data_IF_723827611988
#
_entry.id   IF_723827611988
#
_cell.length_a   1.000
_cell.length_b   1.000
_cell.length_c   1.000
_cell.angle_alpha   90.00
_cell.angle_beta   90.00
_cell.angle_gamma   90.00
#
_symmetry.space_group_name_H-M   'P 1'
#
loop_
_entity.id
_entity.type
_entity.pdbx_description
1 polymer ?
#
# COMPACT_ATOMS: atom_id res chain seq x y z
N UNK A 1 -9.98 4.58 14.74
CA UNK A 1 -9.54 3.14 13.91
C UNK A 1 -9.31 1.90 15.48
N UNK A 2 -10.85 1.31 15.21
CA UNK A 2 -10.41 0.01 16.38
C UNK A 2 -9.44 -1.01 15.97
N UNK A 3 -8.48 -1.49 17.06
CA UNK A 3 -7.83 -2.73 16.56
C UNK A 3 -8.77 -3.74 16.15
N UNK A 4 -8.57 -4.57 15.45
CA UNK A 4 -9.80 -5.36 14.68
C UNK A 4 -8.66 -6.96 14.31
N UNK A 5 -8.75 -7.90 14.34
CA UNK A 5 -8.02 -8.93 13.74
C UNK A 5 -6.25 -8.79 13.81
N UNK A 6 -6.02 -8.65 14.92
CA UNK A 6 -4.52 -8.42 15.39
C UNK A 6 -3.76 -7.38 14.75
N UNK A 7 -4.58 -6.38 14.07
CA UNK A 7 -4.11 -5.05 13.23
C UNK A 7 -3.88 -4.00 14.47
N UNK A 8 -2.81 -3.47 14.40
CA UNK A 8 -2.59 -2.38 15.24
C UNK A 8 -3.19 -1.04 15.06
N UNK A 9 -3.31 -0.42 16.30
CA UNK A 9 -3.86 0.70 16.11
C UNK A 9 -3.53 1.69 15.20
N UNK A 10 -3.97 2.93 14.21
CA UNK A 10 -3.69 3.54 13.24
C UNK A 10 -4.60 4.39 12.90
N UNK A 11 -3.45 5.63 12.79
CA UNK A 11 -4.84 6.82 12.07
C UNK A 11 -4.02 7.46 10.88
N UNK A 12 -4.41 7.75 9.53
CA UNK A 12 -3.70 8.83 8.74
C UNK A 12 -4.38 10.39 8.45
N UNK A 13 -3.92 11.01 8.09
CA UNK A 13 -3.74 12.27 7.93
C UNK A 13 -3.38 12.58 6.68
N UNK A 14 -4.86 13.28 5.88
CA UNK A 14 -4.49 13.66 4.24
C UNK A 14 -3.77 15.40 4.11
N UNK A 15 -2.92 15.68 3.62
CA UNK A 15 -2.53 16.84 2.66
C UNK A 15 -3.29 17.14 1.72
N UNK A 16 -4.25 18.49 1.56
CA UNK A 16 -4.86 18.70 0.43
C UNK A 16 -4.46 20.04 0.02
N UNK A 17 -4.73 20.41 -1.22
CA UNK A 17 -4.00 21.17 -1.58
C UNK A 17 -5.26 22.55 -1.33
N UNK A 18 -6.64 22.68 -0.52
CA UNK A 18 -7.40 23.38 0.14
C UNK A 18 -7.21 24.58 0.87
N UNK A 19 -7.37 25.50 0.41
CA UNK A 19 -7.77 27.08 1.13
C UNK A 19 -8.06 28.37 0.37
N UNK A 20 -8.42 28.11 -1.12
CA UNK A 20 -8.63 28.72 -1.68
C UNK A 20 -9.63 28.67 -2.44
N UNK A 21 -10.62 29.49 -3.21
CA UNK A 21 -11.90 29.71 -3.81
C UNK A 21 -11.52 28.94 -4.99
N UNK A 22 -10.34 28.82 -5.51
CA UNK A 22 -10.25 27.38 -6.87
C UNK A 22 -9.23 26.57 -6.08
N UNK A 23 -9.23 25.76 -5.44
CA UNK A 23 -9.08 24.67 -4.77
C UNK A 23 -9.61 23.70 -5.52
N UNK A 24 -8.71 22.36 -5.79
CA UNK A 24 -9.42 21.18 -6.30
C UNK A 24 -9.43 20.31 -5.62
N UNK A 25 -9.26 20.57 -4.24
CA UNK A 25 -9.35 19.30 -3.20
C UNK A 25 -8.86 17.97 -3.36
N UNK A 26 -7.36 18.05 -4.33
CA UNK A 26 -6.18 16.87 -4.83
C UNK A 26 -5.84 16.39 -3.15
N UNK A 27 -5.82 15.11 -3.21
CA UNK A 27 -4.88 14.96 -1.93
C UNK A 27 -3.33 14.74 -2.45
N UNK A 28 -2.61 15.69 -2.09
CA UNK A 28 -1.13 15.90 -2.25
C UNK A 28 -0.32 15.26 -1.61
N UNK A 29 -1.01 14.75 -0.48
CA UNK A 29 0.20 13.42 0.07
C UNK A 29 -0.92 12.76 1.44
N UNK A 30 -0.27 11.83 2.22
CA UNK A 30 -0.69 11.40 3.38
C UNK A 30 0.44 10.43 4.40
N UNK A 31 0.18 11.14 5.46
CA UNK A 31 0.87 10.24 6.54
C UNK A 31 0.50 9.15 7.34
N UNK A 32 0.59 8.38 7.46
CA UNK A 32 0.13 7.35 8.66
C UNK A 32 0.91 6.83 9.58
N UNK A 33 0.24 7.08 10.72
CA UNK A 33 0.87 6.52 12.28
C UNK A 33 0.03 5.20 12.46
N UNK A 34 0.54 5.08 13.39
CA UNK A 34 0.60 3.13 13.73
C UNK A 34 0.71 3.27 15.43
N UNK A 35 0.22 2.82 16.21
CA UNK A 35 0.68 2.11 17.90
C UNK A 35 1.00 1.09 18.05
N UNK A 36 2.51 0.75 18.30
CA UNK A 36 3.12 -0.98 18.34
C UNK A 36 2.00 -1.42 19.45
N UNK A 37 1.18 -2.18 19.69
CA UNK A 37 0.54 -2.40 20.87
C UNK A 37 1.34 -3.24 21.77
N UNK A 38 1.68 -3.83 21.13
CA UNK A 38 2.51 -5.55 21.98
C UNK A 38 3.83 -4.40 22.80
N UNK A 39 4.48 -3.69 22.45
CA UNK A 39 5.30 -2.90 23.14
C UNK A 39 5.05 -2.12 24.18
N UNK A 40 3.59 -1.38 23.44
CA UNK A 40 2.91 -0.37 24.72
C UNK A 40 2.01 -1.41 25.88
N UNK A 41 2.24 -3.08 25.58
CA UNK A 41 1.26 -3.38 26.76
C UNK A 41 2.66 -3.83 27.46
N UNK A 42 4.03 -4.36 27.18
CA UNK A 42 5.01 -5.18 27.78
C UNK A 42 5.78 -3.64 28.73
N UNK A 43 5.33 -2.46 28.13
CA UNK A 43 6.64 -1.55 28.62
C UNK A 43 6.07 -0.64 29.69
N UNK A 44 4.39 -1.07 30.36
CA UNK A 44 3.67 0.47 30.43
C UNK A 44 3.95 1.83 30.10
N UNK A 45 5.15 1.96 29.62
CA UNK A 45 5.02 3.59 28.95
C UNK A 45 4.07 4.07 28.24
N UNK A 46 3.67 5.63 28.21
CA UNK A 46 3.36 6.43 27.80
C UNK A 46 2.76 5.38 25.88
N UNK A 47 1.64 5.61 25.87
CA UNK A 47 0.98 5.29 24.75
C UNK A 47 1.48 6.08 23.35
N UNK A 48 1.77 5.99 22.29
CA UNK A 48 2.44 7.01 21.47
C UNK A 48 2.42 6.78 19.87
N UNK A 49 1.53 7.45 19.50
CA UNK A 49 1.31 7.07 17.60
C UNK A 49 2.56 7.78 17.01
N UNK A 50 3.98 6.58 16.08
CA UNK A 50 4.89 7.17 15.80
C UNK A 50 4.39 6.98 14.31
N UNK A 51 4.80 7.73 13.28
CA UNK A 51 4.98 7.53 11.99
C UNK A 51 5.37 6.91 10.87
N UNK A 52 4.37 6.01 10.76
CA UNK A 52 4.43 4.70 9.83
C UNK A 52 5.69 5.05 8.31
N UNK A 53 4.74 5.50 7.23
CA UNK A 53 4.84 5.85 6.44
C UNK A 53 4.22 7.42 5.86
N UNK A 54 4.95 8.18 5.31
CA UNK A 54 4.24 9.08 3.89
C UNK A 54 3.95 7.90 2.37
N UNK A 55 2.94 9.02 1.97
CA UNK A 55 2.85 7.99 0.48
C UNK A 55 3.77 8.74 -0.25
N UNK A 56 4.39 9.59 -0.62
CA UNK A 56 5.10 10.12 -1.85
C UNK A 56 6.77 9.95 -1.36
N UNK A 57 7.22 10.02 -0.24
CA UNK A 57 8.70 9.60 0.03
C UNK A 57 8.50 8.07 0.31
N UNK A 58 7.91 7.51 0.81
CA UNK A 58 7.85 6.11 1.79
C UNK A 58 7.38 5.11 0.76
N UNK A 59 7.25 5.72 -0.25
CA UNK A 59 6.23 4.91 -1.55
C UNK A 59 7.05 5.51 -2.94
N UNK A 60 7.73 6.02 -2.80
CA UNK A 60 8.32 6.40 -4.21
C UNK A 60 7.53 6.89 -5.36
N UNK A 61 6.19 7.53 -4.81
CA UNK A 61 5.11 8.36 -5.66
C UNK A 61 5.50 10.06 -5.83
N UNK A 62 4.71 10.20 -7.24
CA UNK A 62 5.26 11.30 -7.26
C UNK A 62 3.90 12.48 -6.54
N UNK A 63 2.85 11.59 -7.26
CA UNK A 63 1.75 12.10 -6.56
C UNK A 63 1.00 10.92 -6.22
N UNK A 64 -0.46 11.56 -5.89
CA UNK A 64 -1.40 10.42 -5.18
C UNK A 64 -2.87 10.17 -6.33
N UNK A 65 -2.28 10.58 -7.61
CA UNK A 65 -3.23 10.17 -8.88
C UNK A 65 -3.24 8.79 -9.04
N UNK A 66 -4.59 8.41 -9.49
CA UNK A 66 -4.81 7.37 -9.90
C UNK A 66 -4.15 6.36 -10.90
N UNK A 67 -3.57 7.14 -11.95
CA UNK A 67 -2.13 6.42 -12.53
C UNK A 67 -0.75 5.93 -11.82
N UNK A 68 -0.66 6.99 -10.61
CA UNK A 68 0.40 6.57 -9.82
C UNK A 68 0.28 5.39 -9.00
N UNK A 69 -0.91 5.47 -8.31
CA UNK A 69 -1.32 4.21 -7.79
C UNK A 69 -0.92 2.71 -8.71
N UNK A 70 -1.84 3.26 -9.81
CA UNK A 70 -1.78 1.64 -10.97
C UNK A 70 -0.14 1.37 -10.81
N UNK A 71 0.32 2.37 -10.85
CA UNK A 71 1.94 1.76 -11.06
C UNK A 71 2.85 1.25 -9.96
N UNK A 72 2.37 2.17 -8.50
CA UNK A 72 3.16 1.17 -7.47
C UNK A 72 2.38 0.31 -7.41
N UNK A 73 1.22 -0.20 -7.18
CA UNK A 73 0.59 -1.25 -7.32
C UNK A 73 1.43 -3.01 -8.13
N UNK A 74 1.48 -2.25 -9.83
CA UNK A 74 2.13 -3.02 -10.56
C UNK A 74 3.82 -3.27 -10.52
N UNK A 75 4.50 -2.34 -9.62
CA UNK A 75 5.59 -2.25 -8.86
C UNK A 75 5.58 -3.58 -8.20
N UNK A 76 4.53 -3.64 -7.07
CA UNK A 76 4.80 -4.50 -6.23
C UNK A 76 4.27 -6.49 -6.85
N UNK A 77 3.64 -6.26 -7.95
CA UNK A 77 3.55 -7.79 -8.52
C UNK A 77 4.95 -7.93 -8.38
N UNK A 78 5.78 -7.26 -8.47
CA UNK A 78 7.73 -7.41 -9.43
C UNK A 78 8.47 -7.54 -8.41
N UNK A 79 8.06 -6.83 -7.34
CA UNK A 79 9.15 -6.46 -6.69
C UNK A 79 8.97 -7.41 -5.09
N UNK A 80 9.83 -8.48 -4.92
CA UNK A 80 9.27 -9.03 -3.56
C UNK A 80 9.86 -8.39 -2.29
N UNK A 81 10.84 -7.54 -2.70
CA UNK A 81 11.38 -6.82 -1.00
C UNK A 81 10.41 -5.85 -0.59
N UNK A 82 9.33 -4.89 -2.14
CA UNK A 82 8.62 -4.20 -1.45
C UNK A 82 7.24 -4.70 -1.42
N UNK A 83 6.89 -5.67 -1.92
CA UNK A 83 5.90 -6.72 -1.50
C UNK A 83 5.88 -7.02 0.18
N UNK A 84 7.17 -7.05 0.70
CA UNK A 84 7.15 -7.62 1.71
C UNK A 84 6.74 -6.15 3.05
N UNK A 85 7.71 -4.69 2.69
CA UNK A 85 7.47 -3.67 3.36
C UNK A 85 5.79 -3.35 2.92
N UNK A 86 5.36 -3.61 1.92
CA UNK A 86 4.22 -2.96 1.66
C UNK A 86 2.91 -4.07 2.90
N UNK A 87 3.21 -5.24 2.42
CA UNK A 87 2.56 -6.35 3.36
C UNK A 87 2.11 -6.06 4.86
N UNK A 88 3.57 -5.68 5.24
CA UNK A 88 3.90 -5.13 7.04
C UNK A 88 2.55 -3.92 7.15
N UNK A 89 2.72 -3.33 5.97
CA UNK A 89 1.97 -1.90 6.08
C UNK A 89 0.76 -2.13 6.61
N UNK A 90 0.44 -2.90 5.51
CA UNK A 90 -0.87 -3.51 5.09
C UNK A 90 -1.69 -4.01 6.26
N UNK A 91 -0.67 -4.78 7.10
CA UNK A 91 -1.41 -5.77 8.61
C UNK A 91 -0.63 -4.36 9.68
N UNK A 92 -0.45 -3.45 9.76
CA UNK A 92 0.10 -2.51 10.26
C UNK A 92 0.86 -2.37 11.54
N UNK A 93 1.96 -3.95 11.46
CA UNK A 93 3.21 -4.47 12.15
C UNK A 93 2.35 -5.30 12.89
N UNK A 94 0.95 -5.27 13.14
CA UNK A 94 0.65 -6.24 13.93
C UNK A 94 0.75 -8.00 13.95
N UNK A 95 0.56 -8.95 14.82
CA UNK A 95 0.74 -10.30 14.16
C UNK A 95 0.32 -10.92 13.20
N UNK A 96 -0.34 -10.31 12.56
CA UNK A 96 -0.45 -10.81 10.47
C UNK A 96 0.76 -10.31 10.10
N UNK A 97 1.53 -9.38 10.32
CA UNK A 97 2.32 -8.79 9.23
C UNK A 97 3.60 -10.18 9.89
N UNK A 98 3.65 -11.23 11.08
CA UNK A 98 4.73 -12.05 11.04
C UNK A 98 4.92 -13.19 10.06
N UNK A 99 3.00 -13.40 9.84
CA UNK A 99 2.46 -14.41 8.83
C UNK A 99 3.21 -14.07 7.08
N UNK A 100 3.58 -15.60 6.65
CA UNK A 100 4.10 -15.41 5.16
C UNK A 100 2.65 -15.33 4.52
N UNK A 101 3.14 -13.99 3.87
CA UNK A 101 1.84 -13.71 2.58
C UNK A 101 2.24 -14.70 1.17
N UNK A 102 2.06 -15.77 1.18
CA UNK A 102 2.21 -16.77 -0.30
C UNK A 102 1.63 -15.95 -1.01
N UNK A 103 1.65 -17.27 -2.42
CA UNK A 103 1.56 -16.40 -3.49
C UNK A 103 -0.46 -16.17 -3.63
N UNK A 104 -0.94 -17.07 -2.97
CA UNK A 104 -2.46 -17.05 -3.15
C UNK A 104 -2.93 -15.32 -2.69
N UNK A 105 -2.13 -15.18 -0.88
CA UNK A 105 -2.63 -14.25 -0.44
C UNK A 105 -2.36 -13.15 -1.31
N UNK A 106 -0.85 -12.73 -1.64
CA UNK A 106 -0.30 -11.51 -2.42
C UNK A 106 -1.48 -11.08 -4.02
N UNK A 107 -1.96 -12.32 -4.77
CA UNK A 107 -3.22 -12.44 -5.69
C UNK A 107 -4.36 -11.58 -5.25
N UNK A 108 -4.77 -12.50 -3.96
CA UNK A 108 -5.84 -11.59 -3.26
C UNK A 108 -6.26 -10.16 -3.05
N UNK A 109 -5.26 -10.00 -2.56
CA UNK A 109 -4.76 -8.80 -1.97
C UNK A 109 -4.64 -7.55 -2.78
N UNK A 110 -3.95 -7.62 -3.79
CA UNK A 110 -3.13 -7.02 -5.00
C UNK A 110 -4.64 -6.62 -5.75
N UNK A 111 -5.46 -8.00 -6.56
CA UNK A 111 -6.65 -7.55 -6.71
C UNK A 111 -7.49 -6.94 -6.06
N UNK A 112 -7.82 -6.77 -4.75
CA UNK A 112 -8.56 -5.94 -3.94
C UNK A 112 -8.03 -4.50 -4.16
N UNK A 113 -7.08 -4.45 -4.78
CA UNK A 113 -6.20 -2.71 -4.64
C UNK A 113 -7.08 -2.08 -6.33
N UNK A 114 -7.05 -3.07 -7.01
CA UNK A 114 -7.34 -2.78 -8.42
C UNK A 114 -8.61 -2.87 -8.66
N UNK A 115 -9.32 -3.73 -8.33
CA UNK A 115 -11.05 -3.91 -8.63
C UNK A 115 -12.07 -2.88 -7.82
N UNK A 116 -12.53 -1.81 -8.72
CA UNK A 116 -13.79 -0.92 -8.60
C UNK A 116 -14.56 -1.51 -8.70
N UNK A 117 -14.93 -1.94 -9.58
CA UNK A 117 -16.37 -2.45 -10.08
C UNK A 117 -16.47 -3.96 -10.54
N UNK A 118 -17.11 -4.66 -9.58
CA UNK A 118 -16.94 -6.62 -9.65
C UNK A 118 -17.27 -6.75 -10.57
N UNK A 119 -17.28 -6.51 -11.49
CA UNK A 119 -17.84 -6.95 -12.84
C UNK A 119 -16.51 -6.35 -13.98
N UNK A 120 -15.24 -6.10 -13.39
CA UNK A 120 -14.34 -5.66 -14.68
C UNK A 120 -13.49 -6.54 -13.69
N UNK A 121 -13.13 -7.44 -14.27
CA UNK A 121 -11.86 -8.37 -13.79
C UNK A 121 -10.48 -7.93 -14.05
N UNK A 122 -10.48 -7.63 -15.42
CA UNK A 122 -9.67 -7.51 -16.50
C UNK A 122 -7.77 -7.26 -15.47
N UNK A 123 -8.08 -6.14 -14.41
CA UNK A 123 -6.70 -6.03 -13.99
C UNK A 123 -6.34 -7.15 -12.78
N UNK A 124 -7.14 -7.61 -12.31
CA UNK A 124 -6.98 -8.50 -11.60
C UNK A 124 -6.27 -9.66 -11.83
N UNK A 125 -6.91 -10.15 -13.28
CA UNK A 125 -6.60 -11.42 -14.21
C UNK A 125 -5.01 -11.08 -14.75
N UNK A 126 -4.95 -9.81 -15.28
CA UNK A 126 -3.61 -9.15 -15.63
C UNK A 126 -2.69 -9.76 -14.46
N UNK A 127 -3.00 -9.21 -13.43
CA UNK A 127 -1.86 -8.98 -12.47
C UNK A 127 -1.58 -11.01 -11.48
N UNK A 128 -2.55 -11.75 -11.89
CA UNK A 128 -2.90 -13.26 -11.46
C UNK A 128 -1.62 -14.07 -12.46
N UNK A 129 -1.42 -13.42 -13.73
CA UNK A 129 -0.88 -14.09 -15.14
C UNK A 129 0.52 -13.23 -14.63
N UNK A 130 0.45 -12.16 -13.96
CA UNK A 130 2.12 -11.60 -13.80
C UNK A 130 3.04 -12.57 -12.36
N UNK A 131 2.01 -12.42 -11.81
CA UNK A 131 3.07 -13.37 -10.68
C UNK A 131 2.62 -14.57 -10.40
N UNK A 132 2.27 -15.44 -12.04
CA UNK A 132 2.09 -16.95 -12.30
C UNK A 132 3.67 -17.03 -13.29
N UNK A 133 4.01 -15.90 -14.09
CA UNK A 133 4.89 -16.05 -14.78
C UNK A 133 6.19 -15.38 -13.87
N UNK A 134 6.16 -15.42 -12.44
CA UNK A 134 7.63 -15.30 -11.84
C UNK A 134 8.56 -14.21 -12.54
N UNK A 135 7.91 -12.84 -13.19
CA UNK A 135 8.78 -12.29 -13.61
C UNK A 135 9.63 -11.50 -12.65
N UNK A 136 10.86 -11.54 -12.62
CA UNK A 136 12.23 -11.35 -12.31
C UNK A 136 12.32 -9.60 -13.33
N UNK A 137 12.08 -8.69 -13.01
CA UNK A 137 12.27 -7.39 -13.48
C UNK A 137 13.26 -7.29 -13.60
N UNK A 138 14.39 -7.03 -14.68
CA UNK A 138 16.03 -7.05 -14.72
C UNK A 138 16.25 -5.65 -14.38
N UNK A 139 17.38 -5.28 -13.55
CA UNK A 139 18.32 -3.98 -13.32
C UNK A 139 17.84 -3.50 -14.78
N UNK A 140 17.14 -2.22 -14.86
CA UNK A 140 17.36 -1.72 -16.83
C UNK A 140 16.21 -1.84 -17.67
N UNK A 141 15.40 -2.37 -16.94
CA UNK A 141 14.11 -2.70 -18.01
C UNK A 141 13.16 -1.02 -17.47
N UNK A 142 13.26 -0.44 -18.38
CA UNK A 142 12.61 0.82 -18.05
C UNK A 142 10.96 0.19 -18.14
N UNK A 143 10.74 0.53 -17.14
CA UNK A 143 8.92 0.54 -16.73
C UNK A 143 8.68 0.92 -18.68
N UNK A 144 8.09 -0.04 -19.28
CA UNK A 144 7.28 0.31 -20.24
C UNK A 144 6.06 0.86 -19.93
N UNK A 145 5.62 1.93 -20.03
CA UNK A 145 4.83 2.44 -20.07
C UNK A 145 3.16 1.61 -20.43
N UNK A 146 2.44 1.34 -19.22
CA UNK A 146 1.67 0.19 -19.89
C UNK A 146 0.38 1.42 -20.55
N UNK A 147 0.93 1.48 -22.32
CA UNK A 147 -0.11 2.51 -22.75
C UNK A 147 -1.92 1.93 -22.77
N UNK A 148 -2.31 2.59 -21.83
CA UNK A 148 -3.46 2.73 -21.46
C UNK A 148 -4.21 3.61 -22.08
N UNK A 149 -4.19 4.08 -23.65
CA UNK A 149 -4.87 5.20 -24.24
C UNK A 149 -6.51 4.13 -24.16
#
# INVERSE_FOLDING_TARGET
MTPHDGLNPAYRIYYTDSYTDNATHLVLDHATYSLDLDTANTDNTSLSYNLEYTARESLGMQDLSPASWDLYVSHLVNNEQDWEIFYKRYSRGGPHASKHCGRQCKEDILCRLVTFDREDTSKCTMIKEEIKKGHKVQPGDEWSVWNFI
#
